data_IF_584171852277
#
_entry.id   IF_584171852277
#
_cell.length_a   1.000
_cell.length_b   1.000
_cell.length_c   1.000
_cell.angle_alpha   90.00
_cell.angle_beta   90.00
_cell.angle_gamma   90.00
#
_symmetry.space_group_name_H-M   'P 1'
#
loop_
_entity.id
_entity.type
_entity.pdbx_description
1 polymer ?
#
# COMPACT_ATOMS: atom_id res chain seq x y z
N UNK A 1 18.09 -6.79 13.45
CA UNK A 1 16.15 -6.49 12.68
C UNK A 1 15.77 -5.52 12.70
N UNK A 2 15.60 -5.55 11.21
CA UNK A 2 15.37 -4.45 10.92
C UNK A 2 13.15 -4.32 11.34
N UNK A 3 12.89 -3.08 11.56
CA UNK A 3 11.62 -2.67 12.19
C UNK A 3 10.49 -3.28 11.47
N UNK A 4 9.69 -3.54 12.44
CA UNK A 4 8.66 -4.08 11.75
C UNK A 4 7.03 -2.98 10.67
N UNK A 5 7.85 -1.80 11.22
CA UNK A 5 7.14 -0.38 10.78
C UNK A 5 6.69 -0.51 9.02
N UNK A 6 7.07 -1.31 8.38
CA UNK A 6 6.18 -1.27 7.10
C UNK A 6 5.20 -2.35 6.93
N UNK A 7 4.94 -2.94 7.94
CA UNK A 7 3.61 -4.15 8.15
C UNK A 7 2.46 -3.68 8.74
N UNK A 8 3.31 -2.62 9.57
CA UNK A 8 2.08 -2.13 10.50
C UNK A 8 1.09 -0.88 10.11
N UNK A 9 1.78 -0.14 8.85
CA UNK A 9 1.00 0.41 7.86
C UNK A 9 -0.67 0.35 7.46
N UNK A 10 -0.56 -0.69 7.55
CA UNK A 10 -2.18 -1.65 6.76
C UNK A 10 -2.92 -2.18 8.04
N UNK A 11 -1.83 -3.17 9.21
CA UNK A 11 -3.25 -3.12 10.19
C UNK A 11 -2.70 -2.28 11.24
N UNK A 12 -4.18 -1.57 11.24
CA UNK A 12 -4.12 -0.66 12.54
C UNK A 12 -5.05 -0.78 13.66
N UNK A 13 -6.01 -1.40 13.78
CA UNK A 13 -6.34 -2.25 14.05
C UNK A 13 -6.09 -2.13 15.44
N UNK A 14 -6.58 -2.04 16.81
CA UNK A 14 -6.85 -2.02 18.09
C UNK A 14 -6.65 -3.62 18.55
N UNK A 15 -6.18 -4.55 19.50
CA UNK A 15 -5.81 -5.51 19.89
C UNK A 15 -7.37 -5.93 20.57
N UNK A 16 -7.98 -5.58 20.57
CA UNK A 16 -9.88 -5.46 20.86
C UNK A 16 -10.38 -5.85 19.37
N UNK A 17 -10.05 -4.96 18.13
CA UNK A 17 -10.67 -5.15 17.35
C UNK A 17 -10.00 -6.34 16.25
N UNK A 18 -8.65 -6.30 16.49
CA UNK A 18 -7.59 -7.88 15.66
C UNK A 18 -7.87 -9.08 16.29
N UNK A 19 -9.00 -8.76 17.76
CA UNK A 19 -9.21 -9.97 18.10
C UNK A 19 -10.63 -10.30 17.82
N UNK A 20 -11.42 -9.23 16.84
CA UNK A 20 -12.44 -9.93 16.59
C UNK A 20 -12.72 -10.33 15.51
N UNK A 21 -11.51 -9.55 14.68
CA UNK A 21 -11.40 -9.90 13.17
C UNK A 21 -10.85 -11.69 13.23
N UNK A 22 -10.23 -12.08 14.56
CA UNK A 22 -9.55 -13.42 14.52
C UNK A 22 -11.13 -14.29 14.86
N UNK A 23 -11.73 -13.99 15.89
CA UNK A 23 -12.85 -14.76 16.16
C UNK A 23 -13.74 -15.34 14.38
N UNK A 24 -14.04 -14.13 13.82
CA UNK A 24 -14.64 -13.78 12.79
C UNK A 24 -13.82 -15.17 11.21
N UNK A 25 -12.50 -14.88 11.43
CA UNK A 25 -11.70 -15.25 10.76
C UNK A 25 -11.49 -16.80 10.60
N UNK A 26 -11.61 -17.12 12.09
CA UNK A 26 -11.73 -18.78 12.26
C UNK A 26 -13.34 -19.63 11.50
N UNK A 27 -14.04 -19.67 11.90
CA UNK A 27 -14.90 -19.95 10.70
C UNK A 27 -15.31 -20.49 9.27
N UNK A 28 -14.50 -19.44 8.52
CA UNK A 28 -14.15 -18.58 7.16
C UNK A 28 -13.19 -19.74 7.17
N UNK A 29 -12.10 -19.95 7.74
CA UNK A 29 -10.86 -20.64 7.43
C UNK A 29 -11.03 -22.17 7.95
N UNK A 30 -11.93 -22.63 8.80
CA UNK A 30 -12.84 -24.15 9.07
C UNK A 30 -13.48 -24.38 7.79
N UNK A 31 -14.23 -23.57 7.14
CA UNK A 31 -14.66 -24.03 5.75
C UNK A 31 -13.73 -24.22 4.45
N UNK A 32 -12.55 -24.38 4.66
CA UNK A 32 -11.89 -24.38 3.70
C UNK A 32 -11.06 -25.75 3.85
N UNK A 33 -10.27 -25.57 2.36
CA UNK A 33 -9.61 -27.23 2.18
C UNK A 33 -7.66 -26.69 3.07
N UNK A 34 -7.55 -25.26 2.79
CA UNK A 34 -5.98 -24.74 2.68
C UNK A 34 -5.79 -24.81 5.04
N UNK A 35 -4.65 -25.12 4.96
CA UNK A 35 -3.96 -24.97 6.78
C UNK A 35 -4.28 -24.40 7.19
N UNK A 36 -4.50 -23.61 8.70
CA UNK A 36 -4.34 -22.48 9.75
C UNK A 36 -3.20 -21.93 9.55
N UNK A 37 -2.35 -21.78 8.60
CA UNK A 37 -1.01 -21.56 8.23
C UNK A 37 -1.10 -19.80 8.50
N UNK A 38 -0.23 -18.70 8.97
CA UNK A 38 0.02 -17.28 9.01
C UNK A 38 -0.76 -16.60 7.84
N UNK A 39 -0.50 -17.37 6.86
CA UNK A 39 -0.73 -16.65 5.48
C UNK A 39 -2.21 -16.98 5.21
N UNK A 40 -2.53 -18.36 5.41
CA UNK A 40 -4.53 -18.25 4.94
C UNK A 40 -5.07 -17.28 6.37
N UNK A 41 -4.37 -17.26 7.38
CA UNK A 41 -4.86 -15.74 8.32
C UNK A 41 -5.12 -14.74 7.59
N UNK A 42 -3.94 -14.32 6.92
CA UNK A 42 -3.85 -13.10 6.19
C UNK A 42 -4.48 -12.70 5.49
N UNK A 43 -5.29 -13.52 4.67
CA UNK A 43 -6.04 -13.59 3.56
C UNK A 43 -7.56 -12.87 4.36
N UNK A 44 -8.28 -13.72 5.27
CA UNK A 44 -9.39 -13.64 5.89
C UNK A 44 -9.34 -12.15 6.85
N UNK A 45 -8.27 -12.30 7.42
CA UNK A 45 -8.03 -10.49 8.21
C UNK A 45 -7.84 -9.59 7.40
N UNK A 46 -7.29 -9.33 6.04
CA UNK A 46 -7.64 -8.40 5.24
C UNK A 46 -8.87 -8.72 4.38
N UNK A 47 -9.35 -9.52 3.96
CA UNK A 47 -10.58 -9.63 3.80
C UNK A 47 -11.95 -8.82 4.77
N UNK A 48 -11.92 -9.31 6.05
CA UNK A 48 -13.10 -9.21 6.92
C UNK A 48 -12.35 -7.64 7.82
N UNK A 49 -11.24 -7.21 7.59
CA UNK A 49 -10.96 -5.65 8.12
C UNK A 49 -10.97 -4.64 7.14
N UNK A 50 -11.50 -5.28 5.53
CA UNK A 50 -11.66 -4.40 4.43
C UNK A 50 -10.65 -3.91 3.93
N UNK A 51 -9.33 -4.07 4.20
CA UNK A 51 -8.02 -3.59 3.72
C UNK A 51 -7.48 -3.61 2.16
N UNK A 52 -8.43 -4.46 1.82
CA UNK A 52 -7.25 -5.31 0.45
C UNK A 52 -9.03 -5.63 -0.45
N UNK A 53 -9.76 -4.95 -1.43
CA UNK A 53 -10.52 -4.61 -1.93
C UNK A 53 -10.72 -5.59 -3.26
N UNK A 54 -9.51 -5.62 -3.89
CA UNK A 54 -8.91 -6.39 -4.74
C UNK A 54 -9.35 -8.25 -4.42
N UNK A 55 -8.70 -8.29 -3.38
CA UNK A 55 -8.57 -9.66 -2.51
C UNK A 55 -9.66 -10.21 -2.16
N UNK A 56 -10.59 -9.13 -1.46
CA UNK A 56 -12.18 -8.96 -0.94
C UNK A 56 -12.77 -9.67 -2.06
N UNK A 57 -13.01 -9.07 -2.84
CA UNK A 57 -13.88 -9.38 -4.55
C UNK A 57 -13.50 -10.58 -4.86
N UNK A 58 -12.07 -11.62 -4.52
CA UNK A 58 -11.88 -12.81 -5.05
C UNK A 58 -12.56 -13.26 -4.22
N UNK A 59 -12.12 -13.55 -3.19
CA UNK A 59 -12.38 -13.95 -1.61
C UNK A 59 -14.48 -14.54 -1.88
N UNK A 60 -15.06 -13.21 -2.01
CA UNK A 60 -16.56 -13.35 -1.78
C UNK A 60 -16.74 -14.02 -3.07
N UNK A 61 -16.29 -14.05 -4.28
CA UNK A 61 -16.72 -14.97 -5.33
C UNK A 61 -16.31 -16.27 -5.61
N UNK A 62 -15.11 -16.55 -4.70
CA UNK A 62 -15.19 -17.96 -4.10
C UNK A 62 -16.28 -18.68 -3.46
N UNK A 63 -16.40 -17.47 -1.96
CA UNK A 63 -17.63 -18.57 -1.45
C UNK A 63 -18.85 -18.05 -1.93
N UNK A 64 -19.35 -17.54 -2.88
CA UNK A 64 -20.54 -18.03 -3.51
C UNK A 64 -20.62 -19.05 -4.27
N UNK A 65 -19.48 -19.56 -5.17
CA UNK A 65 -19.40 -20.79 -5.65
C UNK A 65 -19.09 -22.17 -4.59
N UNK A 66 -19.21 -21.96 -3.53
CA UNK A 66 -18.84 -22.47 -2.15
C UNK A 66 -17.46 -23.97 -2.64
N UNK A 67 -16.26 -23.17 -3.47
CA UNK A 67 -15.46 -23.38 -3.31
C UNK A 67 -13.77 -23.28 -2.66
N UNK A 68 -14.03 -24.04 -1.78
CA UNK A 68 -13.01 -24.04 -0.70
C UNK A 68 -11.19 -24.14 -1.22
N UNK A 69 -10.73 -22.63 -0.69
CA UNK A 69 -9.34 -22.45 -1.24
C UNK A 69 -8.53 -24.04 -0.46
N UNK A 70 -7.59 -24.24 -1.36
CA UNK A 70 -6.34 -25.26 -0.88
C UNK A 70 -5.37 -24.05 -0.69
N UNK A 71 -4.40 -25.32 0.13
CA UNK A 71 -2.85 -24.33 -0.12
C UNK A 71 -2.19 -23.98 -1.00
N UNK A 72 -2.45 -24.35 -2.31
CA UNK A 72 -1.92 -23.75 -3.36
C UNK A 72 -2.62 -22.73 -3.97
N UNK A 73 -3.69 -21.96 -3.70
CA UNK A 73 -4.68 -21.20 -4.14
C UNK A 73 -4.33 -20.14 -2.66
N UNK A 74 -4.29 -20.52 -1.58
CA UNK A 74 -4.34 -19.48 -0.48
C UNK A 74 -3.29 -18.63 -1.18
N UNK A 75 -1.54 -19.61 -1.40
CA UNK A 75 -0.47 -19.20 -1.88
C UNK A 75 -0.21 -18.78 -2.94
N UNK A 76 -1.30 -18.41 -3.99
CA UNK A 76 -1.25 -17.82 -4.85
C UNK A 76 -1.96 -16.41 -4.84
N UNK A 77 -3.30 -16.55 -3.84
CA UNK A 77 -3.84 -15.44 -3.56
C UNK A 77 -3.22 -14.44 -2.95
N UNK A 78 -2.30 -14.68 -1.80
CA UNK A 78 -1.33 -14.19 -1.06
C UNK A 78 0.01 -13.27 -1.72
N UNK A 79 0.29 -14.38 -2.80
CA UNK A 79 1.49 -13.61 -3.79
C UNK A 79 1.06 -12.15 -4.37
N UNK A 80 -0.28 -12.67 -5.41
CA UNK A 80 -0.79 -11.36 -5.96
C UNK A 80 -1.51 -10.48 -5.50
N UNK A 81 -2.54 -10.72 -4.17
CA UNK A 81 -2.43 -9.44 -3.26
C UNK A 81 -2.46 -8.56 -2.10
N UNK A 82 -1.45 -9.40 -1.81
CA UNK A 82 -0.73 -9.04 -0.33
C UNK A 82 0.73 -8.72 -0.67
N UNK A 83 1.59 -9.66 -1.68
CA UNK A 83 3.15 -9.55 -1.45
C UNK A 83 3.04 -8.68 -2.45
N UNK A 84 2.06 -8.49 -4.03
CA UNK A 84 2.40 -7.49 -4.85
C UNK A 84 2.11 -6.10 -4.94
N UNK A 85 0.84 -6.50 -4.11
CA UNK A 85 0.89 -4.84 -3.71
C UNK A 85 1.68 -4.04 -2.72
N UNK A 86 1.99 -5.16 -1.96
CA UNK A 86 3.43 -4.03 -0.53
C UNK A 86 4.43 -3.80 -1.64
N UNK A 87 4.35 -4.17 -3.15
CA UNK A 87 5.79 -3.72 -3.88
C UNK A 87 5.32 -2.77 -4.91
N UNK A 88 3.90 -3.27 -5.52
CA UNK A 88 3.22 -1.54 -6.06
C UNK A 88 3.44 -0.02 -5.46
N UNK A 89 3.19 -0.40 -4.45
CA UNK A 89 3.20 0.60 -3.06
C UNK A 89 4.39 1.12 -2.66
N UNK A 90 5.49 0.62 -2.64
CA UNK A 90 6.91 0.84 -2.53
C UNK A 90 7.33 1.59 -3.99
N UNK A 91 6.97 1.03 -5.13
CA UNK A 91 7.42 1.47 -6.44
C UNK A 91 6.55 3.08 -6.76
N UNK A 92 5.51 2.98 -6.42
CA UNK A 92 4.82 4.65 -6.07
C UNK A 92 5.08 5.24 -5.34
N UNK A 93 5.48 5.38 -4.09
CA UNK A 93 6.46 6.24 -2.68
C UNK A 93 8.02 6.81 -3.54
N UNK A 94 8.27 6.03 -4.39
CA UNK A 94 10.10 5.97 -4.89
C UNK A 94 9.38 7.34 -5.92
N UNK A 95 8.24 7.11 -7.30
CA UNK A 95 8.11 7.97 -8.10
C UNK A 95 7.71 9.10 -7.61
N UNK A 96 6.82 9.46 -6.43
CA UNK A 96 6.22 10.57 -5.58
C UNK A 96 7.45 10.87 -4.81
N UNK A 97 8.45 10.94 -4.45
CA UNK A 97 9.66 11.19 -4.04
C UNK A 97 10.57 11.84 -4.87
N UNK A 98 10.68 11.39 -6.33
CA UNK A 98 11.30 12.04 -7.23
C UNK A 98 10.77 12.73 -7.66
N UNK A 99 9.85 13.06 -7.93
CA UNK A 99 8.66 13.80 -8.57
C UNK A 99 8.50 15.36 -7.70
N UNK A 100 8.64 15.34 -6.65
CA UNK A 100 8.41 16.31 -5.17
C UNK A 100 10.02 16.75 -5.54
N UNK A 101 11.29 15.74 -5.72
CA UNK A 101 12.74 16.58 -5.93
C UNK A 101 12.49 17.35 -7.16
N UNK A 102 12.13 16.99 -8.29
CA UNK A 102 12.30 17.89 -9.38
C UNK A 102 11.04 18.39 -9.12
N UNK A 103 10.08 18.85 -9.05
CA UNK A 103 9.31 20.04 -8.77
C UNK A 103 10.24 21.21 -7.45
N UNK A 104 10.75 20.77 -6.56
CA UNK A 104 11.59 21.81 -5.70
C UNK A 104 12.89 21.93 -6.66
N UNK A 105 13.58 21.41 -7.30
CA UNK A 105 14.45 21.86 -8.12
C UNK A 105 14.33 22.77 -9.66
N UNK A 106 13.17 22.32 -10.17
CA UNK A 106 12.28 23.60 -10.58
C UNK A 106 12.06 24.93 -10.06
N UNK A 107 11.55 24.52 -8.81
CA UNK A 107 11.29 26.07 -8.20
C UNK A 107 12.61 26.55 -7.91
N UNK A 108 13.63 26.39 -7.41
CA UNK A 108 14.54 27.01 -7.11
C UNK A 108 15.31 27.76 -8.48
N UNK A 109 15.28 27.03 -9.54
CA UNK A 109 15.64 27.48 -11.09
C UNK A 109 14.35 28.63 -11.38
N UNK A 110 13.49 28.63 -11.47
CA UNK A 110 12.69 29.68 -11.80
C UNK A 110 13.03 31.61 -10.73
N UNK A 111 13.06 30.75 -9.42
CA UNK A 111 13.26 31.77 -8.63
C UNK A 111 14.94 32.20 -8.68
N UNK A 112 15.38 31.67 -8.99
CA UNK A 112 17.31 32.03 -9.86
C UNK A 112 17.26 32.96 -10.81
N UNK A 113 16.47 32.27 -11.94
CA UNK A 113 16.18 33.26 -13.10
C UNK A 113 15.25 34.37 -12.85
N UNK A 114 14.26 34.41 -12.06
CA UNK A 114 13.50 35.95 -11.95
C UNK A 114 14.56 37.15 -11.14
N UNK A 115 15.41 36.45 -10.05
CA UNK A 115 16.33 37.18 -9.83
C UNK A 115 16.97 38.18 -10.33
N UNK A 116 17.61 36.85 -11.17
CA UNK A 116 18.50 37.07 -12.32
C UNK A 116 18.26 38.42 -13.38
N UNK A 117 17.02 38.08 -13.65
CA UNK A 117 16.20 39.13 -14.16
C UNK A 117 15.71 40.40 -14.41
N UNK A 118 15.33 40.64 -12.47
CA UNK A 118 15.45 41.73 -11.51
C UNK A 118 16.72 42.26 -11.90
N UNK A 119 17.69 41.51 -11.69
CA UNK A 119 18.86 42.75 -11.58
C UNK A 119 19.58 42.89 -12.99
N UNK A 120 19.00 42.41 -13.79
CA UNK A 120 19.25 42.97 -15.26
C UNK A 120 18.51 43.96 -15.59
N UNK A 121 17.34 44.32 -15.41
CA UNK A 121 16.47 45.32 -15.32
C UNK A 121 17.05 46.70 -14.39
N UNK A 122 17.38 46.39 -12.84
CA UNK A 122 18.15 47.54 -12.50
C UNK A 122 19.08 47.97 -12.59
N UNK A 123 19.85 47.33 -14.00
CA UNK A 123 21.20 47.57 -14.19
C UNK A 123 21.59 48.45 -15.19
N UNK A 124 20.34 48.29 -15.61
CA UNK A 124 19.53 48.69 -17.31
C UNK A 124 19.09 50.28 -17.03
N UNK A 125 18.33 50.39 -16.14
CA UNK A 125 17.63 51.33 -15.67
C UNK A 125 18.46 52.80 -14.93
N UNK A 126 19.69 51.79 -14.43
CA UNK A 126 20.93 52.70 -13.97
C UNK A 126 21.79 53.43 -14.65
N UNK A 127 22.04 53.00 -15.90
CA UNK A 127 23.07 53.46 -17.14
C UNK A 127 22.17 54.41 -17.83
N UNK A 128 20.98 55.13 -18.10
CA UNK A 128 20.14 56.13 -18.41
C UNK A 128 20.23 57.48 -16.99
#
# INVERSE_FOLDING_TARGET
MLPIQGVMKYYIESKEQSAELLRLALPLMAGQHAAYHPVSYTLWYEHLAGINPPLSAALTARLELHQPLTDDEVCRLYMRHVSERDAAVLDNLQQRLQSLLDEAAQTFNTAGEDTGQFARTLRASRAD
#
